data_IF_768046671392
#
_entry.id   IF_768046671392
#
_cell.length_a   1.000
_cell.length_b   1.000
_cell.length_c   1.000
_cell.angle_alpha   90.00
_cell.angle_beta   90.00
_cell.angle_gamma   90.00
#
_symmetry.space_group_name_H-M   'P 1'
#
loop_
_entity.id
_entity.type
_entity.pdbx_description
1 polymer ?
#
# COMPACT_ATOMS: atom_id res chain seq x y z
N UNK A 1 -12.58 5.89 12.52
CA UNK A 1 -11.77 7.24 11.55
C UNK A 1 -9.94 6.96 11.62
N UNK A 2 -9.68 7.43 10.34
CA UNK A 2 -8.23 7.35 10.46
C UNK A 2 -7.49 8.50 9.60
N UNK A 3 -6.60 8.90 10.24
CA UNK A 3 -6.00 9.85 8.71
C UNK A 3 -5.03 9.34 7.98
N UNK A 4 -4.69 9.63 7.06
CA UNK A 4 -3.86 9.32 5.68
C UNK A 4 -2.59 8.37 6.31
N UNK A 5 -2.25 9.24 7.30
CA UNK A 5 -0.81 8.12 7.23
C UNK A 5 -1.12 7.10 8.34
N UNK A 6 -2.34 7.00 9.12
CA UNK A 6 -2.88 5.95 9.93
C UNK A 6 -2.96 4.54 8.95
N UNK A 7 -3.69 5.00 7.92
CA UNK A 7 -4.44 4.08 6.83
C UNK A 7 -2.67 3.31 6.38
N UNK A 8 -2.11 4.55 5.80
CA UNK A 8 -0.50 4.19 5.35
C UNK A 8 0.17 3.01 5.99
N UNK A 9 0.46 3.39 7.30
CA UNK A 9 1.08 2.74 8.18
C UNK A 9 0.51 1.31 8.67
N UNK A 10 -1.14 1.08 8.69
CA UNK A 10 -2.02 -0.03 8.98
C UNK A 10 -1.33 -0.64 7.48
N UNK A 11 -1.63 -0.06 6.45
CA UNK A 11 -1.30 -1.15 4.82
C UNK A 11 0.30 -1.67 5.40
N UNK A 12 1.34 -1.15 5.33
CA UNK A 12 2.53 -1.21 6.10
C UNK A 12 2.55 -2.36 6.81
N UNK A 13 1.84 -2.44 7.75
CA UNK A 13 1.85 -3.45 9.17
C UNK A 13 1.04 -4.71 8.64
N UNK A 14 -0.31 -4.37 7.30
CA UNK A 14 -0.64 -6.03 7.31
C UNK A 14 -0.01 -6.35 5.59
N UNK A 15 -0.07 -5.84 4.91
CA UNK A 15 0.61 -5.76 3.09
C UNK A 15 1.98 -5.93 3.37
N UNK A 16 2.55 -5.18 4.07
CA UNK A 16 4.28 -5.42 3.91
C UNK A 16 4.89 -4.57 2.95
N UNK A 17 4.29 -3.48 2.34
CA UNK A 17 4.53 -2.59 1.45
C UNK A 17 4.15 -1.13 1.92
N UNK A 18 5.23 0.07 0.94
CA UNK A 18 4.73 1.10 1.80
C UNK A 18 3.95 2.02 0.30
N UNK A 19 3.12 2.44 1.10
CA UNK A 19 2.15 3.51 0.15
C UNK A 19 1.94 4.63 0.61
N UNK A 20 1.71 5.68 -0.14
CA UNK A 20 1.50 7.07 -0.02
C UNK A 20 0.23 6.90 -1.08
N UNK A 21 -1.00 8.45 -0.03
CA UNK A 21 -1.96 8.63 -1.11
C UNK A 21 -1.87 10.06 -0.79
N UNK A 22 -2.57 10.42 -2.05
CA UNK A 22 -2.00 11.51 -2.97
C UNK A 22 -3.91 11.79 -2.35
N UNK A 23 -4.20 12.71 -1.63
CA UNK A 23 -5.53 13.57 -1.10
C UNK A 23 -6.13 14.19 -2.22
N UNK A 24 -6.95 15.02 -2.21
CA UNK A 24 -7.83 16.37 -3.21
C UNK A 24 -7.63 16.91 -1.85
N UNK A 25 -6.80 18.23 -2.66
CA UNK A 25 -6.87 19.43 -2.42
C UNK A 25 -7.87 19.86 -1.33
N UNK A 26 -7.90 20.61 -0.28
CA UNK A 26 -8.66 20.92 0.97
C UNK A 26 -9.47 19.76 1.49
N UNK A 27 -9.16 18.58 1.06
CA UNK A 27 -9.81 17.73 2.07
C UNK A 27 -8.63 16.52 2.76
N UNK A 28 -8.28 17.06 3.86
CA UNK A 28 -7.92 16.15 5.62
C UNK A 28 -9.41 15.28 5.62
N UNK A 29 -10.20 14.59 4.52
CA UNK A 29 -11.08 13.73 5.23
C UNK A 29 -10.37 13.01 5.55
N UNK A 30 -11.43 12.23 7.34
CA UNK A 30 -10.95 11.15 7.89
C UNK A 30 -11.20 10.03 7.05
N UNK A 31 -10.18 8.78 7.13
CA UNK A 31 -10.49 7.61 5.96
C UNK A 31 -11.02 6.91 6.58
N UNK A 32 -11.89 5.89 6.24
CA UNK A 32 -12.35 4.10 7.12
C UNK A 32 -10.76 4.04 7.88
N UNK A 33 -10.94 3.07 8.50
CA UNK A 33 -9.92 2.42 9.39
C UNK A 33 -8.68 1.22 7.78
N UNK A 34 -8.28 0.79 7.74
CA UNK A 34 -7.73 -0.50 7.12
C UNK A 34 -8.19 -1.65 7.72
N UNK A 35 -9.55 -2.24 7.74
CA UNK A 35 -9.67 -3.36 8.78
C UNK A 35 -9.96 -4.69 7.73
N UNK A 36 -8.58 -4.60 6.93
CA UNK A 36 -8.37 -6.09 6.08
C UNK A 36 -7.82 -7.12 6.77
N UNK A 37 -8.27 -8.22 7.21
CA UNK A 37 -7.68 -9.06 8.46
C UNK A 37 -6.63 -10.47 8.07
N UNK A 38 -6.35 -9.98 6.52
CA UNK A 38 -5.38 -10.95 5.88
C UNK A 38 -5.13 -10.12 5.06
N UNK A 39 -3.98 -10.72 4.74
CA UNK A 39 -2.72 -9.93 3.70
C UNK A 39 -3.62 -10.10 2.19
N UNK A 40 -3.13 -9.53 1.29
CA UNK A 40 -3.73 -9.37 -0.25
C UNK A 40 -2.69 -10.43 -0.73
N UNK A 41 -3.78 -11.31 -1.31
CA UNK A 41 -2.59 -12.47 -2.55
C UNK A 41 -1.80 -12.12 -3.32
N UNK A 42 -0.67 -12.80 -3.23
CA UNK A 42 0.50 -12.68 -3.60
C UNK A 42 0.70 -12.59 -5.14
N UNK A 43 -0.20 -13.51 -5.92
CA UNK A 43 -0.74 -13.37 -7.64
C UNK A 43 -1.23 -11.86 -7.73
N UNK A 44 -1.84 -10.87 -6.99
CA UNK A 44 -2.25 -10.01 -7.09
C UNK A 44 -1.67 -8.80 -7.74
N UNK A 45 -1.73 -8.01 -8.97
CA UNK A 45 -0.96 -7.11 -8.92
C UNK A 45 -1.21 -5.95 -8.00
N UNK A 46 -0.23 -4.88 -8.28
CA UNK A 46 -0.83 -3.59 -8.01
C UNK A 46 -1.93 -3.02 -8.58
N UNK A 47 -2.55 -2.90 -9.42
CA UNK A 47 -3.53 -2.51 -9.75
C UNK A 47 -4.86 -3.85 -9.23
N UNK A 48 -4.52 -4.85 -8.94
CA UNK A 48 -5.67 -5.64 -8.37
C UNK A 48 -6.26 -5.09 -6.99
N UNK A 49 -4.45 -4.68 -6.23
CA UNK A 49 -4.86 -4.16 -4.52
C UNK A 49 -5.37 -3.15 -4.76
N UNK A 50 -4.94 -2.20 -5.84
CA UNK A 50 -5.34 -0.65 -5.51
C UNK A 50 -7.15 -0.85 -5.69
N UNK A 51 -7.63 -1.46 -6.75
CA UNK A 51 -9.39 -1.89 -7.02
C UNK A 51 -9.91 -2.19 -5.25
N UNK A 52 -9.42 -3.38 -5.26
CA UNK A 52 -9.78 -4.55 -3.80
C UNK A 52 -9.91 -3.64 -2.82
N UNK A 53 -8.76 -3.37 -2.56
CA UNK A 53 -8.26 -2.61 -1.13
C UNK A 53 -8.73 -1.06 -0.87
N UNK A 54 -8.85 -0.37 -2.10
CA UNK A 54 -8.82 1.33 -2.42
C UNK A 54 -10.16 2.03 -2.46
N UNK A 55 -11.00 0.51 -2.96
CA UNK A 55 -12.93 0.78 -3.14
C UNK A 55 -13.31 1.82 -2.60
N UNK A 56 -13.21 1.63 -0.91
CA UNK A 56 -13.56 2.49 -0.12
C UNK A 56 -13.06 4.23 0.43
N UNK A 57 -11.56 3.80 -0.42
CA UNK A 57 -11.32 5.32 0.07
C UNK A 57 -11.21 6.42 -1.86
N UNK A 58 -12.40 5.97 -2.63
CA UNK A 58 -12.02 6.34 -3.87
C UNK A 58 -12.51 7.72 -4.07
N UNK A 59 -13.21 7.70 -3.55
CA UNK A 59 -13.96 9.37 -3.53
C UNK A 59 -13.20 10.23 -2.17
N UNK A 60 -12.27 10.07 -1.73
CA UNK A 60 -11.39 10.31 -0.36
C UNK A 60 -10.06 10.74 -1.52
N UNK A 61 -9.31 10.11 -1.71
CA UNK A 61 -7.93 9.79 -2.92
C UNK A 61 -8.19 9.86 -3.75
N UNK A 62 -7.45 10.99 -4.68
CA UNK A 62 -7.12 10.59 -5.82
C UNK A 62 -6.18 10.16 -6.32
N UNK A 63 -5.06 9.58 -5.96
CA UNK A 63 -4.63 8.59 -5.78
C UNK A 63 -3.75 7.50 -4.64
N UNK A 64 -3.55 6.69 -5.54
CA UNK A 64 -2.11 5.79 -3.97
C UNK A 64 -0.82 5.12 -5.26
N UNK A 65 0.11 5.88 -4.42
CA UNK A 65 1.78 5.27 -4.89
C UNK A 65 2.32 4.56 -4.04
N UNK A 66 2.63 3.17 -4.69
CA UNK A 66 3.09 1.73 -3.85
C UNK A 66 4.74 2.06 -3.97
N UNK A 67 5.73 2.29 -3.16
CA UNK A 67 7.23 2.39 -2.92
C UNK A 67 8.00 1.17 -2.65
N UNK A 68 8.76 0.52 -2.94
CA UNK A 68 10.45 -0.42 -2.93
C UNK A 68 10.72 0.20 -1.94
N UNK A 69 11.41 -0.74 -1.04
CA UNK A 69 12.13 -0.28 0.37
C UNK A 69 13.19 0.57 0.00
N UNK A 70 13.78 0.96 -1.43
CA UNK A 70 14.42 2.13 -2.12
C UNK A 70 13.85 3.42 -2.40
N UNK A 71 12.54 3.31 -2.33
CA UNK A 71 11.61 4.72 -2.34
C UNK A 71 11.42 4.68 -3.82
N UNK A 72 11.67 3.90 -4.99
CA UNK A 72 10.96 4.29 -6.25
C UNK A 72 9.68 3.45 -6.36
N UNK A 73 8.35 4.36 -7.39
CA UNK A 73 7.40 3.77 -7.01
C UNK A 73 7.55 2.56 -8.23
N UNK A 74 6.43 2.04 -7.67
CA UNK A 74 6.03 0.49 -8.49
C UNK A 74 5.13 0.71 -9.54
N UNK A 75 5.02 -0.10 -10.88
CA UNK A 75 3.94 0.42 -11.57
C UNK A 75 2.97 -0.88 -11.36
N UNK A 76 2.15 -0.52 -11.91
CA UNK A 76 0.97 -0.88 -12.10
C UNK A 76 0.56 -2.60 -11.83
N UNK A 77 1.36 -2.86 -12.62
CA UNK A 77 1.48 -4.47 -13.31
C UNK A 77 3.03 -5.48 -12.44
N UNK A 78 3.06 -5.05 -11.74
CA UNK A 78 3.70 -5.85 -10.90
C UNK A 78 3.09 -6.54 -9.84
N UNK A 79 3.71 -7.80 -9.20
CA UNK A 79 2.76 -8.72 -8.59
C UNK A 79 3.51 -8.36 -7.16
N UNK A 80 2.50 -8.44 -6.35
CA UNK A 80 2.34 -8.50 -4.61
C UNK A 80 3.34 -9.12 -4.22
N UNK A 81 3.52 -10.52 -4.37
CA UNK A 81 4.53 -11.35 -4.15
C UNK A 81 6.50 -10.64 -4.21
N UNK A 82 6.66 -9.86 -5.23
CA UNK A 82 7.99 -9.85 -5.95
C UNK A 82 8.00 -8.52 -5.07
N UNK A 83 6.88 -7.87 -5.08
CA UNK A 83 6.73 -6.60 -3.46
C UNK A 83 7.34 -6.88 -2.43
N UNK A 84 6.76 -7.58 -1.72
CA UNK A 84 7.09 -8.45 -0.18
C UNK A 84 8.17 -8.77 -0.50
N UNK A 85 8.97 -9.78 -1.38
CA UNK A 85 9.95 -10.50 -0.84
C UNK A 85 11.29 -9.55 -1.52
N UNK A 86 10.97 -8.68 -2.10
CA UNK A 86 11.87 -7.59 -2.05
C UNK A 86 12.19 -6.33 -1.31
N UNK A 87 11.36 -6.03 -0.66
CA UNK A 87 11.07 -4.45 -0.06
C UNK A 87 12.02 -4.70 1.72
N UNK A 88 11.92 -5.90 2.43
CA UNK A 88 13.26 -6.28 3.38
C UNK A 88 14.45 -6.41 2.57
N UNK A 89 14.45 -6.44 1.62
CA UNK A 89 16.00 -6.75 1.58
C UNK A 89 17.04 -5.27 1.32
N UNK A 90 16.40 -4.29 0.72
CA UNK A 90 17.15 -3.17 0.48
C UNK A 90 17.08 -2.14 2.17
N UNK A 91 15.99 -2.72 2.87
CA UNK A 91 15.99 -1.82 4.22
C UNK A 91 16.68 -2.11 5.15
N UNK A 92 17.05 -3.93 5.37
CA UNK A 92 16.85 -4.46 6.50
C UNK A 92 18.16 -5.78 6.02
N UNK A 93 18.68 -5.59 4.80
CA UNK A 93 19.35 -6.47 4.18
C UNK A 93 18.56 -7.49 3.38
N UNK A 94 19.32 -8.81 2.88
CA UNK A 94 18.19 -10.07 2.38
C UNK A 94 18.32 -10.78 3.72
N UNK A 95 16.98 -11.31 4.13
CA UNK A 95 16.39 -12.47 4.86
C UNK A 95 16.80 -13.93 3.90
N UNK A 96 18.48 -13.91 3.80
CA UNK A 96 18.25 -15.54 3.32
C UNK A 96 18.28 -16.33 4.59
N UNK A 97 17.70 -17.77 4.16
CA UNK A 97 17.07 -18.51 5.04
C UNK A 97 18.65 -19.29 6.24
#
# INVERSE_FOLDING_TARGET
>A
MATASQVEKAIFEREGFRVKFELFEGKRSPLPPYDYPVMAPQRWKVSDWKNARLEAYRMQIKGATIYRGDGTPIPRDLQLGNLRDTYYAAEYGSVEP
#
